data_IF_752175020831
#
_entry.id   IF_752175020831
#
_cell.length_a   1.000
_cell.length_b   1.000
_cell.length_c   1.000
_cell.angle_alpha   90.00
_cell.angle_beta   90.00
_cell.angle_gamma   90.00
#
_symmetry.space_group_name_H-M   'P 1'
#
loop_
_entity.id
_entity.type
_entity.pdbx_description
1 polymer ?
#
# COMPACT_ATOMS: atom_id res chain seq x y z
N UNK A 1 20.38 7.53 1.15
CA UNK A 1 19.92 6.19 1.75
C UNK A 1 20.74 6.31 3.20
N UNK A 2 22.34 6.63 3.26
CA UNK A 2 22.78 6.46 4.78
C UNK A 2 22.26 7.17 5.30
N UNK A 3 21.65 8.35 5.25
CA UNK A 3 21.10 9.47 6.16
C UNK A 3 19.98 9.03 7.16
N UNK A 4 19.39 8.50 6.40
CA UNK A 4 17.78 7.64 6.73
C UNK A 4 18.73 6.53 8.14
N UNK A 5 19.17 5.91 7.33
CA UNK A 5 19.96 4.72 8.52
C UNK A 5 20.36 5.25 9.68
N UNK A 6 21.19 6.21 9.71
CA UNK A 6 21.79 6.64 10.51
C UNK A 6 21.30 7.55 11.87
N UNK A 7 19.82 8.31 11.12
CA UNK A 7 19.28 9.03 11.85
C UNK A 7 18.33 8.10 12.53
N UNK A 8 17.51 7.34 12.03
CA UNK A 8 16.84 5.85 12.62
C UNK A 8 17.67 5.72 13.97
N UNK A 9 19.15 5.04 13.74
CA UNK A 9 19.53 4.49 14.74
C UNK A 9 20.10 5.70 15.40
N UNK A 10 20.05 6.57 15.33
CA UNK A 10 20.05 7.86 16.24
C UNK A 10 19.18 8.26 17.31
N UNK A 11 17.99 8.41 16.13
CA UNK A 11 16.33 8.47 17.08
C UNK A 11 16.35 7.20 17.93
N UNK A 12 16.23 6.46 17.87
CA UNK A 12 16.32 5.19 18.54
C UNK A 12 17.13 5.47 20.09
N UNK A 13 18.78 5.32 19.39
CA UNK A 13 19.33 6.06 20.70
C UNK A 13 18.87 6.93 21.65
N UNK A 14 18.71 7.87 21.11
CA UNK A 14 17.58 9.00 22.24
C UNK A 14 16.57 8.47 22.46
N UNK A 15 15.62 8.06 22.37
CA UNK A 15 14.78 7.30 22.76
C UNK A 15 15.07 6.44 23.71
N UNK A 16 16.23 5.92 23.85
CA UNK A 16 16.70 4.94 25.41
C UNK A 16 17.53 5.38 25.94
N UNK A 17 17.89 6.80 25.79
CA UNK A 17 18.75 7.80 26.94
C UNK A 17 19.92 7.64 26.33
N UNK A 18 20.65 6.70 25.33
CA UNK A 18 21.69 6.50 25.37
C UNK A 18 22.40 7.53 25.34
N UNK A 19 21.95 9.02 23.91
CA UNK A 19 22.38 9.87 23.86
C UNK A 19 21.10 10.89 24.32
N UNK A 20 21.86 12.04 24.07
CA UNK A 20 20.92 13.56 24.63
C UNK A 20 20.27 13.88 23.54
N UNK A 21 20.63 14.12 22.14
CA UNK A 21 19.79 14.19 20.73
C UNK A 21 20.79 13.29 19.73
N UNK A 22 19.92 13.26 18.64
CA UNK A 22 20.64 13.01 17.35
C UNK A 22 21.23 14.05 16.84
N UNK A 23 22.94 14.22 16.44
CA UNK A 23 23.51 15.01 16.09
C UNK A 23 22.99 15.35 14.38
N UNK A 24 22.22 13.98 14.02
CA UNK A 24 22.32 13.81 12.27
C UNK A 24 20.61 14.72 11.77
N UNK A 25 19.92 15.38 13.13
CA UNK A 25 19.09 16.12 12.86
C UNK A 25 19.28 17.80 12.53
N UNK A 26 20.51 18.08 13.45
CA UNK A 26 21.34 19.06 13.18
C UNK A 26 22.23 19.36 12.14
N UNK A 27 22.35 18.50 11.38
CA UNK A 27 22.98 18.33 10.03
C UNK A 27 22.38 18.93 8.64
N UNK A 28 22.06 20.04 8.29
CA UNK A 28 21.30 20.45 7.48
C UNK A 28 22.04 19.75 5.89
N UNK A 29 21.27 19.54 4.82
CA UNK A 29 21.61 19.29 4.15
C UNK A 29 22.88 20.10 3.43
N UNK A 30 23.89 19.60 3.18
CA UNK A 30 25.05 20.30 2.33
C UNK A 30 24.51 20.71 1.10
N UNK A 31 24.43 22.05 0.87
CA UNK A 31 23.63 22.44 -0.88
C UNK A 31 24.43 22.12 -1.55
N UNK A 32 24.25 21.35 -2.06
CA UNK A 32 25.15 20.89 -3.41
C UNK A 32 24.52 21.19 -4.58
N UNK A 33 24.93 21.84 -5.50
CA UNK A 33 23.83 22.37 -6.44
C UNK A 33 23.46 21.76 -7.64
N UNK A 34 22.02 20.82 -6.91
CA UNK A 34 21.40 19.95 -7.76
C UNK A 34 20.86 20.32 -9.01
N UNK A 35 21.17 19.99 -9.87
CA UNK A 35 20.78 19.59 -11.36
C UNK A 35 19.11 19.59 -11.42
N UNK A 36 18.56 19.00 -10.88
CA UNK A 36 17.12 19.15 -10.92
C UNK A 36 16.34 20.55 -10.12
N UNK A 37 16.26 21.35 -10.99
CA UNK A 37 15.07 22.81 -10.86
C UNK A 37 14.36 22.14 -12.53
N UNK A 38 13.40 21.52 -12.33
CA UNK A 38 12.64 21.21 -13.32
C UNK A 38 11.22 20.70 -13.18
N UNK A 39 10.48 21.04 -13.72
CA UNK A 39 8.54 20.68 -14.01
C UNK A 39 8.81 18.95 -13.77
N UNK A 40 7.96 18.57 -13.06
CA UNK A 40 7.90 16.96 -13.46
C UNK A 40 7.66 16.67 -15.03
N UNK A 41 8.81 15.86 -15.62
CA UNK A 41 8.68 15.14 -16.74
C UNK A 41 7.74 14.36 -17.19
N UNK A 42 6.22 14.71 -18.36
CA UNK A 42 5.40 13.92 -18.30
C UNK A 42 5.68 12.89 -19.73
N UNK A 43 5.88 13.75 -20.12
CA UNK A 43 6.26 13.13 -21.99
C UNK A 43 7.28 11.72 -22.02
N UNK A 44 7.44 11.52 -20.82
CA UNK A 44 7.76 9.95 -20.26
C UNK A 44 6.83 8.78 -19.69
N UNK A 45 5.45 9.37 -19.96
CA UNK A 45 4.48 8.97 -19.47
C UNK A 45 3.67 7.79 -20.77
N UNK A 46 3.22 6.68 -20.62
CA UNK A 46 2.66 6.01 -21.63
C UNK A 46 1.49 6.62 -22.20
N UNK A 47 0.76 6.60 -23.42
CA UNK A 47 -0.31 7.01 -24.08
C UNK A 47 -0.98 6.31 -23.30
N UNK A 48 -2.19 5.68 -23.57
CA UNK A 48 -3.64 4.84 -23.47
C UNK A 48 -3.43 3.80 -24.31
N UNK A 49 -3.15 3.61 -25.38
CA UNK A 49 -2.89 3.10 -26.26
C UNK A 49 -1.20 1.94 -26.36
N UNK A 50 -0.01 2.60 -25.90
CA UNK A 50 1.26 2.29 -25.63
C UNK A 50 0.68 1.48 -24.44
N UNK A 51 0.39 2.22 -23.16
CA UNK A 51 0.10 1.38 -21.95
C UNK A 51 -0.90 -0.51 -22.44
N UNK A 52 -1.59 0.01 -22.94
CA UNK A 52 -2.71 -1.21 -23.75
C UNK A 52 -1.77 -1.95 -24.57
N UNK A 53 -1.19 -2.00 -25.76
CA UNK A 53 0.18 -2.23 -26.08
C UNK A 53 1.22 -2.78 -25.19
N UNK A 54 1.14 -2.46 -23.86
CA UNK A 54 2.54 -3.35 -23.61
C UNK A 54 1.67 -4.05 -22.61
N UNK A 55 0.34 -4.28 -22.46
CA UNK A 55 -0.24 -5.04 -21.65
C UNK A 55 -0.45 -6.44 -22.71
N UNK A 56 -1.05 -6.37 -23.91
CA UNK A 56 -1.23 -7.00 -24.66
C UNK A 56 0.31 -7.88 -24.93
N UNK A 57 1.49 -7.48 -25.15
CA UNK A 57 2.66 -8.03 -25.42
C UNK A 57 3.25 -8.85 -23.83
N UNK A 58 2.70 -8.31 -22.61
CA UNK A 58 2.98 -8.93 -21.63
C UNK A 58 2.16 -10.40 -21.59
N UNK A 59 1.26 -10.35 -22.09
CA UNK A 59 0.27 -11.50 -22.49
C UNK A 59 0.72 -11.99 -23.51
N UNK A 60 1.14 -12.05 -24.60
CA UNK A 60 1.40 -12.85 -26.26
C UNK A 60 2.79 -13.39 -25.45
N UNK A 61 3.69 -12.80 -24.64
CA UNK A 61 5.19 -13.25 -24.27
C UNK A 61 5.24 -14.74 -23.22
N UNK A 62 6.04 -15.52 -24.11
CA UNK A 62 6.10 -16.86 -23.34
C UNK A 62 6.65 -17.13 -22.32
N UNK A 63 8.10 -15.84 -22.06
CA UNK A 63 8.57 -15.53 -20.82
C UNK A 63 7.64 -14.65 -19.60
N UNK A 64 7.05 -14.02 -19.86
CA UNK A 64 6.36 -13.30 -19.01
C UNK A 64 5.12 -14.25 -18.26
N UNK A 65 4.65 -14.73 -19.30
CA UNK A 65 3.34 -15.54 -18.54
C UNK A 65 4.10 -16.72 -17.59
N UNK A 66 5.25 -17.21 -17.83
CA UNK A 66 6.46 -18.01 -16.99
C UNK A 66 6.42 -17.22 -15.77
N UNK A 67 6.65 -16.39 -15.09
CA UNK A 67 6.92 -15.53 -14.35
C UNK A 67 5.53 -14.42 -13.99
N UNK A 68 4.28 -15.04 -14.10
CA UNK A 68 2.59 -14.29 -13.72
C UNK A 68 2.58 -12.72 -13.92
N UNK A 69 3.96 -12.48 -14.91
CA UNK A 69 3.90 -10.85 -15.40
C UNK A 69 2.52 -10.00 -16.11
N UNK A 70 1.97 -10.86 -16.97
CA UNK A 70 0.77 -10.18 -17.44
C UNK A 70 -0.26 -9.88 -16.12
N UNK A 71 -0.37 -10.18 -15.00
CA UNK A 71 -1.57 -10.11 -14.51
C UNK A 71 -0.93 -8.69 -13.65
N UNK A 72 0.48 -8.68 -13.19
CA UNK A 72 0.99 -7.94 -12.51
C UNK A 72 1.23 -6.38 -13.41
N UNK A 73 1.29 -6.58 -14.61
CA UNK A 73 1.08 -5.44 -15.69
C UNK A 73 -0.33 -4.73 -15.67
N UNK A 74 -0.97 -5.51 -15.50
CA UNK A 74 -2.49 -5.46 -16.20
C UNK A 74 -3.24 -4.95 -14.73
N UNK A 75 -2.47 -5.42 -13.54
CA UNK A 75 -2.70 -4.88 -12.20
C UNK A 75 -1.95 -3.39 -11.70
N UNK A 76 -1.06 -2.96 -12.25
CA UNK A 76 -0.29 -1.99 -12.02
C UNK A 76 -0.71 -0.88 -13.13
N UNK A 77 -1.03 -1.11 -14.32
CA UNK A 77 -2.10 -0.26 -15.63
C UNK A 77 -3.28 0.12 -15.40
N UNK A 78 -4.10 -0.90 -14.00
CA UNK A 78 -5.31 -0.40 -14.06
C UNK A 78 -6.08 0.32 -12.82
N UNK A 79 -4.81 -0.04 -11.50
CA UNK A 79 -5.08 0.35 -10.29
C UNK A 79 -3.95 1.73 -9.94
N UNK A 80 -3.12 1.74 -11.04
CA UNK A 80 -1.72 2.88 -10.08
C UNK A 80 -1.00 2.45 -9.24
N UNK A 81 -1.17 0.95 -8.53
CA UNK A 81 -0.69 0.65 -7.05
C UNK A 81 0.71 0.90 -7.23
N UNK A 82 1.46 0.61 -6.33
CA UNK A 82 3.14 0.54 -6.41
C UNK A 82 3.29 -1.04 -6.33
N UNK A 83 4.13 -1.56 -7.04
CA UNK A 83 5.23 -2.72 -7.47
C UNK A 83 5.29 -3.27 -6.26
N UNK A 84 5.59 -3.07 -5.42
CA UNK A 84 6.03 -3.60 -3.85
C UNK A 84 4.16 -3.45 -2.98
N UNK A 85 3.29 -2.79 -3.03
CA UNK A 85 2.17 -3.14 -2.31
C UNK A 85 1.01 -4.28 -3.76
N UNK A 86 1.76 -4.07 -5.24
CA UNK A 86 0.76 -5.18 -5.65
C UNK A 86 1.29 -6.29 -5.99
N UNK A 87 2.65 -6.51 -5.51
CA UNK A 87 3.44 -7.98 -5.13
C UNK A 87 2.49 -8.57 -4.04
N UNK A 88 2.26 -7.70 -3.04
CA UNK A 88 1.81 -7.85 -1.59
C UNK A 88 0.74 -8.03 -1.73
N UNK A 89 -0.55 -8.49 -2.55
CA UNK A 89 -2.14 -8.24 -2.55
C UNK A 89 -1.71 -9.86 -2.54
N UNK A 90 -3.04 -10.28 -1.22
CA UNK A 90 -3.32 -11.66 -0.97
C UNK A 90 -4.76 -11.66 -1.14
N UNK A 91 -5.43 -12.74 -1.47
CA UNK A 91 -6.85 -13.01 -1.67
C UNK A 91 -7.54 -12.67 -1.47
N UNK A 92 -7.23 -12.60 0.46
CA UNK A 92 -8.28 -11.83 1.19
C UNK A 92 -8.45 -10.58 1.47
N UNK A 93 -7.35 -10.11 0.42
CA UNK A 93 -7.04 -8.63 0.85
C UNK A 93 -8.13 -8.00 -0.19
N UNK A 94 -8.79 -9.01 -1.43
CA UNK A 94 -9.40 -8.50 -2.08
C UNK A 94 -10.40 -8.85 -2.34
N UNK A 95 -11.42 -7.87 -2.24
CA UNK A 95 -12.65 -7.68 -2.25
C UNK A 95 -13.73 -7.37 -3.38
N UNK A 96 -13.85 -8.59 -4.02
CA UNK A 96 -14.67 -8.03 -5.27
C UNK A 96 -16.12 -7.99 -5.49
N UNK A 97 -16.94 -8.03 -4.32
CA UNK A 97 -18.16 -7.62 -4.19
C UNK A 97 -18.45 -6.50 -2.95
N UNK A 98 -17.59 -6.07 -2.57
CA UNK A 98 -17.16 -4.47 -1.69
C UNK A 98 -17.53 -3.62 -2.07
N UNK A 99 -17.84 -2.62 -1.32
CA UNK A 99 -18.38 -1.22 -1.26
C UNK A 99 -16.69 -0.66 -2.35
N UNK A 100 -17.24 0.19 -3.04
CA UNK A 100 -16.39 0.85 -3.76
C UNK A 100 -15.01 1.23 -3.43
N UNK A 101 -13.68 1.56 -4.05
CA UNK A 101 -12.93 2.42 -3.01
C UNK A 101 -13.27 3.32 -2.74
N UNK A 102 -13.73 4.37 -3.15
CA UNK A 102 -14.32 5.66 -2.83
C UNK A 102 -14.78 5.56 -1.23
N UNK A 103 -16.15 4.82 -1.62
CA UNK A 103 -16.59 4.53 -0.02
C UNK A 103 -16.00 4.05 0.74
N UNK A 104 -14.71 2.65 0.76
CA UNK A 104 -13.90 2.56 1.36
C UNK A 104 -12.67 3.79 2.27
N UNK A 105 -12.25 4.85 1.17
CA UNK A 105 -11.96 5.59 1.47
C UNK A 105 -12.82 7.05 2.25
N UNK A 106 -13.88 7.08 2.14
CA UNK A 106 -14.49 7.86 2.65
C UNK A 106 -14.90 6.89 4.29
N UNK A 107 -14.27 5.95 4.56
CA UNK A 107 -14.50 5.40 6.11
C UNK A 107 -13.43 5.67 6.99
N UNK A 108 -13.77 6.40 8.32
CA UNK A 108 -12.46 6.94 9.24
C UNK A 108 -12.31 5.85 9.74
N UNK A 109 -11.83 4.32 9.78
CA UNK A 109 -11.60 3.49 10.25
C UNK A 109 -11.36 3.67 11.77
N UNK A 110 -11.03 4.54 12.66
CA UNK A 110 -10.67 4.34 13.89
C UNK A 110 -11.61 5.62 14.82
N UNK A 111 -11.81 5.59 16.36
CA UNK A 111 -12.83 6.35 17.04
C UNK A 111 -11.24 7.36 17.94
N UNK A 112 -9.95 7.10 17.29
CA UNK A 112 -9.17 8.03 17.36
C UNK A 112 -7.84 7.52 16.12
N UNK A 113 -7.98 8.61 15.06
CA UNK A 113 -7.58 8.34 13.93
C UNK A 113 -5.86 9.32 14.55
N UNK A 114 -5.26 8.92 14.65
CA UNK A 114 -3.24 9.24 15.00
C UNK A 114 -3.15 10.57 15.52
N UNK A 115 -2.82 10.33 17.01
CA UNK A 115 -2.17 12.00 17.05
C UNK A 115 -1.09 12.84 16.31
N UNK A 116 -1.15 12.53 15.04
CA UNK A 116 0.09 12.73 13.98
C UNK A 116 -0.99 13.71 13.19
N UNK A 117 -1.71 12.99 13.24
CA UNK A 117 -3.03 14.00 12.14
C UNK A 117 -4.05 14.86 12.72
N UNK A 118 -3.94 14.84 13.91
CA UNK A 118 -5.12 16.59 14.83
C UNK A 118 -3.98 17.37 14.31
N UNK A 119 -2.48 17.87 14.13
CA UNK A 119 -2.16 19.03 13.75
C UNK A 119 -2.40 19.16 12.78
N UNK A 120 -2.26 18.22 11.43
CA UNK A 120 -2.44 18.92 9.94
C UNK A 120 -3.46 18.57 8.50
N UNK A 121 -4.49 18.17 8.92
CA UNK A 121 -5.39 18.16 8.52
C UNK A 121 -7.17 18.16 8.78
N UNK A 122 -7.77 19.70 8.69
CA UNK A 122 -9.11 19.75 9.41
C UNK A 122 -9.64 19.10 8.34
N UNK A 123 -10.67 18.10 8.19
CA UNK A 123 -11.34 17.69 7.46
C UNK A 123 -12.43 16.91 8.68
N UNK A 124 -13.74 17.45 8.57
CA UNK A 124 -14.88 16.72 8.79
C UNK A 124 -15.56 14.96 8.04
N UNK A 125 -16.13 14.04 8.85
CA UNK A 125 -16.28 13.03 8.50
C UNK A 125 -18.29 12.91 7.93
N UNK A 126 -18.37 12.46 7.48
CA UNK A 126 -19.66 11.32 6.53
C UNK A 126 -19.47 9.71 5.95
N UNK A 127 -19.99 8.71 7.25
CA UNK A 127 -20.84 7.83 6.77
C UNK A 127 -20.77 6.49 7.87
N UNK A 128 -21.72 6.16 7.86
CA UNK A 128 -21.68 5.25 8.95
C UNK A 128 -21.67 3.59 8.58
N UNK A 129 -22.22 3.72 7.12
CA UNK A 129 -22.35 2.37 6.34
C UNK A 129 -21.42 1.16 6.23
N UNK A 130 -19.73 1.76 6.07
CA UNK A 130 -18.68 1.15 5.63
C UNK A 130 -18.52 0.36 6.75
N UNK A 131 -18.93 1.25 8.36
CA UNK A 131 -18.13 0.20 9.31
C UNK A 131 -19.15 -1.51 9.76
N UNK A 132 -20.62 -0.82 9.16
CA UNK A 132 -21.25 -2.66 9.42
C UNK A 132 -20.44 -4.20 8.59
N UNK A 133 -20.38 -3.97 7.12
CA UNK A 133 -19.49 -4.26 5.98
C UNK A 133 -18.48 -4.97 6.41
N UNK A 134 -17.60 -4.28 7.04
CA UNK A 134 -16.21 -4.84 7.73
C UNK A 134 -16.76 -6.52 8.87
N UNK A 135 -17.42 -5.36 9.54
CA UNK A 135 -17.96 -6.98 10.75
C UNK A 135 -18.65 -7.87 9.96
N UNK A 136 -19.24 -7.88 9.56
CA UNK A 136 -19.90 -9.30 8.51
C UNK A 136 -18.83 -10.16 8.02
N UNK A 137 -17.76 -9.32 7.43
CA UNK A 137 -16.85 -9.92 6.47
C UNK A 137 -15.91 -10.16 7.73
N UNK A 138 -15.63 -10.20 9.00
CA UNK A 138 -14.79 -11.00 9.75
C UNK A 138 -15.48 -12.37 10.34
N UNK A 139 -17.05 -11.97 10.29
CA UNK A 139 -17.83 -13.51 10.66
C UNK A 139 -17.63 -14.60 9.51
N UNK A 140 -17.28 -14.08 8.26
CA UNK A 140 -17.44 -15.44 7.04
C UNK A 140 -16.06 -16.29 7.23
N UNK A 141 -14.98 -15.23 8.08
CA UNK A 141 -13.75 -16.15 7.94
C UNK A 141 -13.82 -17.43 9.16
N UNK A 142 -15.01 -17.04 10.41
CA UNK A 142 -14.77 -17.99 11.26
C UNK A 142 -15.55 -19.37 10.71
N UNK A 143 -16.92 -19.50 9.56
CA UNK A 143 -16.93 -20.35 9.28
C UNK A 143 -16.94 -21.52 8.46
N UNK A 144 -15.87 -21.40 7.46
CA UNK A 144 -14.95 -22.61 7.29
C UNK A 144 -13.82 -23.30 8.33
N UNK A 145 -14.25 -23.89 9.02
CA UNK A 145 -13.45 -24.62 10.26
C UNK A 145 -13.93 -26.02 9.84
N UNK A 146 -13.00 -26.68 9.28
CA UNK A 146 -12.75 -28.11 9.14
C UNK A 146 -13.87 -29.10 8.40
N UNK A 147 -13.88 -29.51 7.29
CA UNK A 147 -14.29 -30.58 6.62
C UNK A 147 -13.81 -31.92 7.74
N UNK A 148 -14.92 -33.03 8.52
CA UNK A 148 -14.85 -33.74 9.65
C UNK A 148 -13.80 -35.15 9.22
N UNK A 149 -13.20 -35.34 10.24
CA UNK A 149 -12.59 -37.07 10.94
C UNK A 149 -13.73 -38.03 11.05
N UNK A 150 -14.43 -37.91 10.20
CA UNK A 150 -15.60 -39.43 10.35
C UNK A 150 -14.63 -40.56 10.16
N UNK A 151 -14.06 -41.34 11.43
CA UNK A 151 -13.79 -42.44 11.30
C UNK A 151 -14.78 -43.50 11.57
N UNK A 152 -15.54 -44.33 10.71
CA UNK A 152 -15.97 -45.23 11.42
C UNK A 152 -16.14 -46.49 12.39
N UNK A 153 -16.54 -46.58 13.59
CA UNK A 153 -16.11 -47.91 14.46
C UNK A 153 -17.23 -48.42 13.91
N UNK A 154 -17.05 -50.03 13.47
CA UNK A 154 -17.63 -50.76 13.82
C UNK A 154 -16.99 -52.37 13.41
#
# INVERSE_FOLDING_TARGET
>A
MTRIVVRGVLDLATEHDAIPADPVRSAGPISVRTTRSGTRDTERAFTPRQRDAVVAFADADMKARRRDLPDLVATLAGTGSRIAGACALRGSSVHLAGPSAREIANYPGHARASTTQDVSMCRHTVSERAAEMLTLGRQQEGDRGSPGDGVPGH
#
